data_IF_167312289695
#
_entry.id   IF_167312289695
#
_cell.length_a   1.000
_cell.length_b   1.000
_cell.length_c   1.000
_cell.angle_alpha   90.00
_cell.angle_beta   90.00
_cell.angle_gamma   90.00
#
_symmetry.space_group_name_H-M   'P 1'
#
loop_
_entity.id
_entity.type
_entity.pdbx_description
1 polymer ?
#
# COMPACT_ATOMS: atom_id res chain seq x y z
N UNK A 1 10.95 -48.98 -39.01
CA UNK A 1 10.75 -47.45 -38.33
C UNK A 1 9.32 -46.85 -37.96
N UNK A 2 9.53 -46.74 -36.48
CA UNK A 2 8.26 -46.50 -35.79
C UNK A 2 8.23 -44.96 -35.37
N UNK A 3 6.86 -44.14 -35.94
CA UNK A 3 6.87 -42.10 -36.18
C UNK A 3 6.48 -42.23 -34.34
N UNK A 4 6.79 -41.44 -33.47
CA UNK A 4 6.59 -41.06 -32.35
C UNK A 4 6.18 -39.71 -32.51
N UNK A 5 4.32 -40.15 -32.09
CA UNK A 5 3.32 -38.63 -31.72
C UNK A 5 4.03 -37.81 -30.59
N UNK A 6 4.40 -36.99 -30.57
CA UNK A 6 4.54 -36.06 -29.52
C UNK A 6 3.46 -35.55 -29.17
N UNK A 7 3.21 -36.10 -28.05
CA UNK A 7 1.82 -35.40 -27.26
C UNK A 7 2.24 -33.97 -26.84
N UNK A 8 1.37 -32.87 -27.38
CA UNK A 8 1.54 -31.65 -26.68
C UNK A 8 1.17 -31.55 -25.51
N UNK A 9 1.29 -31.33 -24.28
CA UNK A 9 0.51 -31.32 -23.07
C UNK A 9 0.22 -29.46 -23.05
N UNK A 10 -1.05 -29.18 -22.45
CA UNK A 10 -1.63 -27.83 -22.87
C UNK A 10 -1.32 -27.57 -20.70
N UNK A 11 0.05 -27.22 -20.53
CA UNK A 11 0.36 -26.88 -19.44
C UNK A 11 -0.34 -25.25 -18.90
N UNK A 12 -1.53 -25.39 -18.13
CA UNK A 12 -2.28 -23.81 -17.51
C UNK A 12 -1.27 -22.97 -17.59
N UNK A 13 -1.18 -21.46 -17.94
CA UNK A 13 -0.34 -20.86 -17.50
C UNK A 13 -0.88 -20.06 -16.25
N UNK A 14 -0.53 -20.68 -15.03
CA UNK A 14 -0.62 -19.69 -13.72
C UNK A 14 -0.23 -18.23 -14.06
N UNK A 15 -1.18 -17.89 -14.12
CA UNK A 15 -0.73 -16.01 -13.97
C UNK A 15 -0.21 -16.12 -12.65
N UNK A 16 1.15 -15.71 -12.30
CA UNK A 16 1.84 -15.94 -11.13
C UNK A 16 0.94 -14.17 -11.00
N UNK A 17 0.50 -13.89 -9.54
CA UNK A 17 0.13 -12.66 -9.07
C UNK A 17 1.52 -12.43 -8.47
N UNK A 18 2.43 -12.08 -8.95
CA UNK A 18 3.65 -11.13 -8.18
C UNK A 18 3.27 -10.67 -7.06
N UNK A 19 3.27 -11.21 -6.13
CA UNK A 19 3.46 -10.20 -4.84
C UNK A 19 4.57 -9.56 -4.52
N UNK A 20 4.09 -8.51 -4.81
CA UNK A 20 5.43 -7.12 -4.56
C UNK A 20 6.44 -7.77 -3.28
N UNK A 21 7.65 -7.18 -3.57
CA UNK A 21 8.51 -7.85 -2.07
C UNK A 21 8.17 -6.63 -0.96
N UNK A 22 7.56 -6.91 0.04
CA UNK A 22 7.53 -6.79 1.37
C UNK A 22 8.91 -5.66 1.70
N UNK A 23 8.38 -4.60 1.78
CA UNK A 23 9.42 -3.72 1.44
C UNK A 23 9.44 -2.37 3.02
N UNK A 24 10.17 -3.00 3.79
CA UNK A 24 9.62 -2.38 5.47
C UNK A 24 10.72 -0.87 5.51
N UNK A 25 9.67 -0.05 6.01
CA UNK A 25 10.20 1.26 6.18
C UNK A 25 10.41 1.65 7.31
N UNK A 26 10.63 2.86 7.70
CA UNK A 26 11.74 3.39 9.16
C UNK A 26 10.51 4.41 9.29
N UNK A 27 9.62 4.62 10.61
CA UNK A 27 9.13 5.65 11.32
C UNK A 27 10.11 6.80 11.30
N UNK A 28 10.16 8.15 10.82
CA UNK A 28 10.02 9.47 10.71
C UNK A 28 11.28 9.77 9.77
N UNK A 29 11.28 8.09 8.83
CA UNK A 29 12.08 8.91 7.45
C UNK A 29 11.12 9.27 6.38
N UNK A 30 11.83 9.78 5.49
CA UNK A 30 11.24 10.09 4.40
C UNK A 30 10.74 9.06 2.98
N UNK A 31 9.52 8.77 3.35
CA UNK A 31 9.46 7.38 1.92
C UNK A 31 8.37 8.52 0.64
N UNK A 32 8.73 8.30 -0.53
CA UNK A 32 7.29 8.13 -1.56
C UNK A 32 6.42 7.33 -1.91
N UNK A 33 5.11 7.78 -1.91
CA UNK A 33 4.25 7.11 -1.65
C UNK A 33 3.68 7.32 -3.76
N UNK A 34 3.17 6.47 -4.46
CA UNK A 34 2.84 6.10 -5.47
C UNK A 34 1.81 5.34 -6.10
N UNK A 35 0.99 5.54 -7.21
CA UNK A 35 -0.32 5.30 -7.11
C UNK A 35 -0.50 5.18 -8.71
N UNK A 36 -1.30 4.67 -9.20
CA UNK A 36 -2.23 4.66 -10.42
C UNK A 36 -4.18 5.52 -10.03
N UNK A 37 -4.12 6.24 -10.76
CA UNK A 37 -5.46 7.01 -10.04
C UNK A 37 -6.74 6.42 -11.28
N UNK A 38 -7.77 7.07 -11.48
CA UNK A 38 -8.62 6.20 -12.26
C UNK A 38 -8.63 6.74 -13.34
N UNK A 39 -8.01 7.85 -13.80
CA UNK A 39 -7.30 8.62 -14.97
C UNK A 39 -6.31 7.42 -15.90
N UNK A 40 -5.41 6.70 -14.81
CA UNK A 40 -4.42 5.59 -15.32
C UNK A 40 -2.95 6.38 -15.57
N UNK A 41 -3.19 7.68 -14.36
CA UNK A 41 -1.87 8.85 -14.56
C UNK A 41 -0.71 7.89 -13.39
N UNK A 42 0.41 8.18 -13.15
CA UNK A 42 0.63 7.60 -12.03
C UNK A 42 1.15 9.22 -10.98
N UNK A 43 0.73 9.43 -10.47
CA UNK A 43 0.52 9.64 -9.05
C UNK A 43 1.97 9.56 -7.72
N UNK A 44 2.63 10.30 -7.32
CA UNK A 44 3.70 10.43 -6.46
C UNK A 44 3.49 11.74 -5.90
N UNK A 45 3.78 11.51 -4.39
CA UNK A 45 3.73 12.20 -3.06
C UNK A 45 5.29 11.87 -1.84
N UNK A 46 5.67 12.28 -1.57
CA UNK A 46 6.99 12.22 -0.93
C UNK A 46 6.37 12.81 0.95
N UNK A 47 6.30 11.66 1.83
CA UNK A 47 6.27 12.34 3.11
C UNK A 47 7.28 11.23 3.83
N UNK A 48 6.61 11.57 5.70
CA UNK A 48 7.34 11.32 6.68
C UNK A 48 6.50 9.91 6.99
N UNK A 49 7.49 8.92 6.89
CA UNK A 49 6.86 7.35 7.39
C UNK A 49 6.47 7.75 9.13
N UNK A 50 5.19 7.56 9.24
CA UNK A 50 4.62 7.28 10.40
C UNK A 50 3.74 8.72 10.53
N UNK A 51 4.03 9.90 10.31
CA UNK A 51 3.00 10.91 10.28
C UNK A 51 1.39 10.99 10.79
N UNK A 52 0.69 11.90 11.21
CA UNK A 52 -0.63 11.91 11.48
C UNK A 52 -1.66 12.69 10.42
N UNK A 53 -2.11 12.72 10.04
CA UNK A 53 -2.60 13.43 8.81
C UNK A 53 -4.12 13.59 8.86
N UNK A 54 -4.49 12.85 10.17
CA UNK A 54 -5.69 12.73 10.52
C UNK A 54 -6.74 11.92 9.84
N UNK A 55 -7.89 13.11 9.65
CA UNK A 55 -9.11 12.28 9.09
C UNK A 55 -9.33 13.21 7.57
N UNK A 56 -9.81 12.57 6.47
CA UNK A 56 -10.09 12.99 5.25
C UNK A 56 -11.34 13.67 5.34
N UNK A 57 -12.08 13.76 4.44
CA UNK A 57 -13.61 13.96 4.00
C UNK A 57 -14.84 12.85 3.88
N UNK A 58 -13.94 11.74 3.30
CA UNK A 58 -14.39 10.50 2.97
C UNK A 58 -14.59 9.75 4.28
N UNK A 59 -13.99 9.96 5.14
CA UNK A 59 -13.99 9.49 6.70
C UNK A 59 -12.65 8.30 6.73
N UNK A 60 -12.17 8.54 7.42
CA UNK A 60 -11.02 7.00 7.82
C UNK A 60 -9.91 7.78 9.00
N UNK A 61 -8.80 7.24 9.27
CA UNK A 61 -8.02 7.42 10.28
C UNK A 61 -6.70 7.13 9.09
N UNK A 62 -6.07 8.53 9.06
CA UNK A 62 -4.67 8.72 8.49
C UNK A 62 -3.22 8.99 9.62
N UNK A 63 -3.66 8.24 10.69
CA UNK A 63 -2.65 8.16 11.40
C UNK A 63 -1.50 7.62 11.09
N UNK A 64 -0.35 7.57 11.76
CA UNK A 64 0.80 6.31 11.63
C UNK A 64 0.93 6.26 10.05
N UNK A 65 1.04 6.78 9.09
CA UNK A 65 1.00 6.61 7.29
C UNK A 65 2.19 5.81 7.56
N UNK A 66 1.59 4.49 6.36
CA UNK A 66 3.08 3.78 6.24
C UNK A 66 2.93 2.34 7.29
N UNK A 67 2.12 2.83 8.56
CA UNK A 67 1.53 1.22 8.71
C UNK A 67 -0.03 0.64 8.21
N UNK A 68 0.65 -1.04 8.32
CA UNK A 68 -0.15 -1.25 7.49
C UNK A 68 -1.65 -1.76 8.09
N UNK A 69 -2.70 -1.28 8.15
CA UNK A 69 -4.13 -1.30 8.67
C UNK A 69 -4.50 -0.01 8.98
N UNK A 70 -5.74 0.55 9.10
CA UNK A 70 -6.70 1.58 9.25
C UNK A 70 -5.18 2.52 11.18
N UNK A 71 -4.73 3.73 10.34
CA UNK A 71 -4.42 4.44 11.52
C UNK A 71 -3.33 3.65 12.50
N UNK A 72 -2.97 4.41 13.42
CA UNK A 72 -2.14 4.55 14.79
C UNK A 72 -2.85 2.58 15.50
N UNK A 73 -4.22 3.05 15.24
CA UNK A 73 -4.83 1.92 16.53
C UNK A 73 -5.94 1.44 16.00
N UNK A 74 -5.93 1.16 14.23
CA UNK A 74 -6.71 -0.11 13.84
C UNK A 74 -6.68 -1.45 13.85
N UNK A 75 -7.03 -2.25 13.50
CA UNK A 75 -6.75 -3.85 13.46
C UNK A 75 -5.69 -4.11 12.55
N UNK A 76 -4.40 -4.25 13.13
CA UNK A 76 -3.45 -5.17 12.26
C UNK A 76 -2.59 -6.24 12.84
N UNK A 77 -2.02 -7.39 12.35
CA UNK A 77 -1.30 -8.15 13.22
C UNK A 77 0.15 -7.71 13.20
N UNK A 78 0.20 -6.24 14.44
CA UNK A 78 1.20 -5.80 15.15
C UNK A 78 1.00 -4.38 14.13
N UNK A 79 2.58 -4.00 13.84
CA UNK A 79 2.32 -2.62 12.98
C UNK A 79 3.73 -2.69 12.10
N UNK A 80 3.39 -3.20 11.39
CA UNK A 80 4.19 -2.86 9.80
C UNK A 80 3.97 -1.80 9.66
N UNK A 81 5.15 -1.72 9.47
CA UNK A 81 5.28 -0.25 8.46
C UNK A 81 6.23 -0.57 7.55
N UNK A 82 5.62 -0.65 5.99
CA UNK A 82 6.23 -0.87 4.73
C UNK A 82 5.70 0.34 3.33
N UNK A 83 6.24 0.13 2.24
CA UNK A 83 6.16 1.33 1.16
C UNK A 83 4.62 0.70 0.61
N UNK A 84 4.12 -0.27 0.41
CA UNK A 84 2.71 -0.39 0.37
C UNK A 84 1.69 0.12 0.82
N UNK A 85 1.77 -0.41 2.10
CA UNK A 85 1.03 0.25 3.61
C UNK A 85 1.08 2.04 2.98
N UNK A 86 2.22 2.40 3.32
CA UNK A 86 2.77 3.98 2.93
C UNK A 86 1.75 4.51 1.44
N UNK A 87 1.67 3.79 0.21
CA UNK A 87 1.26 3.85 -0.72
C UNK A 87 0.11 4.28 -0.81
N UNK A 88 -0.86 3.60 -0.23
CA UNK A 88 -2.31 3.02 0.18
C UNK A 88 -2.78 4.15 0.76
N UNK A 89 -2.41 4.83 1.89
CA UNK A 89 -2.58 5.38 3.07
C UNK A 89 -2.73 6.84 2.21
N UNK A 90 -1.62 7.14 1.79
CA UNK A 90 -1.11 8.37 0.96
C UNK A 90 -2.33 8.48 0.16
N UNK A 91 -2.22 7.61 -0.97
CA UNK A 91 -3.24 7.59 -1.66
C UNK A 91 -4.55 8.02 -1.28
N UNK A 92 -4.73 7.07 -0.50
CA UNK A 92 -6.55 6.99 0.56
C UNK A 92 -7.45 8.17 0.80
N UNK A 93 -5.94 9.07 1.57
CA UNK A 93 -6.10 10.36 1.72
C UNK A 93 -6.22 11.31 1.57
N UNK A 94 -5.51 11.51 -0.21
CA UNK A 94 -5.68 12.64 -0.95
C UNK A 94 -6.79 12.43 -1.92
N UNK A 95 -7.38 11.31 -2.15
CA UNK A 95 -8.09 10.79 -3.47
C UNK A 95 -9.48 10.35 -2.28
N UNK A 96 -9.70 10.67 -1.89
CA UNK A 96 -11.08 10.39 -0.26
C UNK A 96 -11.25 8.93 -0.80
N UNK A 97 -10.58 7.82 -1.04
CA UNK A 97 -10.94 6.36 -1.17
C UNK A 97 -11.80 6.05 -0.79
N UNK A 98 -12.69 5.08 -1.23
CA UNK A 98 -13.73 4.22 -0.40
C UNK A 98 -13.69 2.88 -1.52
N UNK A 99 -14.60 1.57 -0.48
CA UNK A 99 -14.61 0.44 -1.19
C UNK A 99 -13.62 -0.35 -1.32
N UNK A 100 -12.36 0.21 -0.78
CA UNK A 100 -10.79 -0.79 -0.91
C UNK A 100 -10.24 -1.33 -2.18
N UNK A 101 -10.38 -2.67 -2.45
CA UNK A 101 -9.77 -3.07 -3.69
C UNK A 101 -10.47 -2.58 -4.88
N UNK A 102 -11.52 -1.74 -4.80
CA UNK A 102 -12.73 -2.15 -5.93
C UNK A 102 -12.40 -0.18 -5.60
N UNK A 103 -11.86 0.45 -5.16
CA UNK A 103 -11.77 1.86 -5.44
C UNK A 103 -11.07 2.15 -6.66
N UNK A 104 -11.36 2.85 -7.56
CA UNK A 104 -10.92 3.52 -8.59
C UNK A 104 -9.60 4.20 -8.90
N UNK A 105 -8.99 5.06 -7.58
CA UNK A 105 -8.10 5.57 -7.55
C UNK A 105 -6.91 5.39 -6.89
N UNK A 106 -7.40 4.12 -5.55
CA UNK A 106 -6.37 3.42 -4.25
C UNK A 106 -6.43 2.38 -4.65
N UNK A 107 -7.43 1.55 -5.50
CA UNK A 107 -7.45 0.13 -5.31
C UNK A 107 -6.26 -0.88 -5.61
N UNK A 108 -5.71 -0.18 -6.69
CA UNK A 108 -4.22 -0.82 -7.19
C UNK A 108 -3.36 -0.95 -5.75
N UNK A 109 -3.40 0.36 -5.07
CA UNK A 109 -2.80 0.15 -4.11
C UNK A 109 -2.91 -0.56 -3.29
N UNK A 110 -4.38 -0.77 -2.69
CA UNK A 110 -5.05 -1.28 -1.38
C UNK A 110 -4.62 -2.79 -2.10
N UNK A 111 -4.39 -3.24 -3.30
CA UNK A 111 -4.05 -4.64 -3.05
C UNK A 111 -2.96 -4.92 -2.98
N UNK A 112 -1.89 -4.46 -3.37
CA UNK A 112 -0.46 -4.27 -3.23
C UNK A 112 -0.14 -4.40 -1.62
N UNK A 113 -0.86 -3.49 -1.35
CA UNK A 113 -0.97 -3.71 0.41
C UNK A 113 -1.12 -5.09 1.03
N UNK A 114 -2.03 -5.78 0.55
CA UNK A 114 -3.03 -6.73 1.11
C UNK A 114 -2.10 -7.83 1.86
N UNK A 115 -0.53 -8.70 1.09
CA UNK A 115 0.28 -9.15 2.07
C UNK A 115 1.43 -8.42 2.73
N UNK A 116 1.32 -7.22 2.60
CA UNK A 116 2.37 -6.21 3.64
C UNK A 116 1.45 -6.77 5.14
N UNK A 117 -0.02 -6.09 4.93
CA UNK A 117 -0.89 -6.43 5.90
C UNK A 117 -0.69 -7.78 6.70
N UNK A 118 -0.76 -8.66 5.87
CA UNK A 118 -0.95 -10.31 6.81
C UNK A 118 0.23 -10.69 7.33
N UNK A 119 1.46 -10.44 6.16
CA UNK A 119 3.30 -10.77 6.40
C UNK A 119 4.09 -9.83 6.96
N UNK A 120 3.57 -8.66 6.65
CA UNK A 120 4.37 -7.36 6.92
C UNK A 120 5.50 -7.62 8.45
N UNK A 121 4.47 -7.97 9.54
CA UNK A 121 5.43 -7.70 11.01
C UNK A 121 6.27 -9.32 10.71
N UNK A 122 6.26 -10.75 10.31
CA UNK A 122 6.99 -11.76 9.75
C UNK A 122 7.76 -11.33 8.96
N UNK A 123 7.82 -10.36 8.33
CA UNK A 123 9.29 -10.21 7.40
C UNK A 123 10.08 -8.91 8.49
N UNK A 124 9.54 -9.09 9.49
CA UNK A 124 10.67 -8.23 10.14
C UNK A 124 9.99 -6.86 10.46
N UNK A 125 9.07 -6.18 9.57
CA UNK A 125 8.67 -4.76 9.58
C UNK A 125 7.87 -4.16 10.69
N UNK A 126 8.08 -4.89 11.91
CA UNK A 126 6.99 -4.15 12.84
C UNK A 126 8.30 -3.59 13.91
N UNK A 127 7.73 -1.94 13.51
CA UNK A 127 7.41 -0.72 14.29
C UNK A 127 6.75 -0.21 15.30
N UNK A 128 7.20 0.39 16.55
CA UNK A 128 6.79 0.82 17.43
C UNK A 128 5.97 2.50 16.76
N UNK A 129 4.79 2.48 17.19
CA UNK A 129 3.79 3.57 16.60
C UNK A 129 4.46 5.32 17.07
N UNK A 130 4.98 5.93 16.59
CA UNK A 130 4.68 7.37 17.14
C UNK A 130 3.41 8.10 17.57
N UNK A 131 3.66 8.99 18.49
CA UNK A 131 2.49 9.52 18.84
C UNK A 131 3.02 10.85 18.59
N UNK A 132 2.51 11.52 17.32
CA UNK A 132 2.94 12.30 17.23
C UNK A 132 0.59 13.41 16.78
N UNK A 133 1.34 14.62 16.89
CA UNK A 133 -0.25 15.45 16.96
C UNK A 133 -0.42 15.77 15.69
N UNK A 134 -1.63 15.87 15.43
CA UNK A 134 -2.45 15.89 13.97
C UNK A 134 -1.85 17.09 13.14
N UNK A 135 -1.74 16.96 12.13
CA UNK A 135 -0.74 18.00 10.80
C UNK A 135 -1.14 17.32 9.34
N UNK A 136 -1.69 18.37 8.94
CA UNK A 136 -2.10 18.27 7.25
C UNK A 136 -0.57 17.99 6.47
N UNK A 137 -0.76 17.25 5.65
CA UNK A 137 0.58 17.48 4.72
C UNK A 137 0.64 18.65 4.41
N UNK A 138 2.09 18.83 4.07
CA UNK A 138 2.13 20.41 3.31
C UNK A 138 2.31 19.75 1.70
N UNK A 139 1.62 20.42 0.87
CA UNK A 139 1.72 20.36 -0.65
C UNK A 139 0.44 19.31 -1.09
N UNK A 140 0.79 19.01 -2.23
CA UNK A 140 -0.31 17.65 -3.06
C UNK A 140 0.86 16.86 -4.07
N UNK A 141 0.06 15.90 -4.43
CA UNK A 141 0.59 14.82 -5.14
C UNK A 141 1.05 15.53 -6.67
N UNK A 142 1.75 14.93 -7.30
CA UNK A 142 2.31 15.20 -8.45
C UNK A 142 1.60 14.26 -9.54
N UNK A 143 0.76 14.06 -10.67
CA UNK A 143 0.27 12.83 -11.03
C UNK A 143 0.66 13.44 -13.15
N UNK A 144 1.53 12.74 -13.48
CA UNK A 144 1.92 12.67 -14.96
C UNK A 144 1.42 11.27 -15.42
#
# INVERSE_FOLDING_TARGET
MASIRRIFSLIPLLAATTSAAITCLVVGQSATATWTDAAGRTCRFTGIVGSNYGSNSAGGSYSCNGRCGAGCTGIAIGNAYTQDCFSHDICSYFENASGGASDPNCGAAYKAAIDDTISGTSSGCGRTNPSNVVAAPAGRPVCS
#
